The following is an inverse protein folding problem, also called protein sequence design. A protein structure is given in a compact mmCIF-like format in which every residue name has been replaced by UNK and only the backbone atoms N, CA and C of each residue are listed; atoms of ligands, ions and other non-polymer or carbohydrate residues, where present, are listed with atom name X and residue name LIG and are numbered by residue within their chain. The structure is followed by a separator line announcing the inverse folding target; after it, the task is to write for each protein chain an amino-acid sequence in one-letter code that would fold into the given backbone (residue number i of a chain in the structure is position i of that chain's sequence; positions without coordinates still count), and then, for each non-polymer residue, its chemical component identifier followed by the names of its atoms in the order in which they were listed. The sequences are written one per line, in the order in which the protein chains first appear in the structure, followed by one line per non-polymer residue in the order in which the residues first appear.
data_IF_907855983353
#
_entry.id   IF_907855983353
#
_cell.length_a   1.000
_cell.length_b   1.000
_cell.length_c   1.000
_cell.angle_alpha   90.00
_cell.angle_beta   90.00
_cell.angle_gamma   90.00
#
_symmetry.space_group_name_H-M   'P 1'
#
loop_
_entity.id
_entity.type
_entity.pdbx_description
1 polymer ?
#
# COMPACT_ATOMS: atom_id res chain seq x y z
N UNK A 1 5.20 4.23 23.68
CA UNK A 1 3.84 3.54 23.42
C UNK A 1 2.69 4.11 24.55
N UNK A 2 1.99 4.49 23.58
CA UNK A 2 0.19 5.40 24.34
C UNK A 2 -0.54 4.39 24.08
N UNK A 3 -1.33 4.35 24.76
CA UNK A 3 -2.58 3.58 24.87
C UNK A 3 -4.15 4.53 24.82
N UNK A 4 -4.92 4.71 24.06
CA UNK A 4 -6.36 5.07 23.68
C UNK A 4 -7.30 5.18 25.08
N UNK A 5 -7.34 6.24 25.95
CA UNK A 5 -8.32 6.60 26.84
C UNK A 5 -9.57 5.71 27.02
N UNK A 6 -10.08 5.92 25.72
CA UNK A 6 -11.36 5.28 25.42
C UNK A 6 -11.27 4.26 23.87
N UNK A 7 -12.03 3.44 23.76
CA UNK A 7 -12.46 2.97 22.42
C UNK A 7 -12.66 3.64 21.28
N UNK A 8 -11.34 4.55 21.30
CA UNK A 8 -11.53 5.55 19.82
C UNK A 8 -11.07 5.03 18.65
N UNK A 9 -10.36 3.73 18.50
CA UNK A 9 -9.54 2.84 17.03
C UNK A 9 -10.66 1.51 17.94
N UNK A 10 -10.96 0.95 16.76
CA UNK A 10 -11.91 -1.13 16.86
C UNK A 10 -11.27 -1.34 15.43
N UNK A 11 -10.63 -2.38 15.88
CA UNK A 11 -10.19 -3.58 14.64
C UNK A 11 -9.44 -2.78 13.52
N UNK A 12 -8.40 -2.10 13.86
CA UNK A 12 -7.65 -1.45 12.93
C UNK A 12 -8.37 -0.26 12.29
N UNK A 13 -9.65 0.25 12.61
CA UNK A 13 -10.30 1.30 12.17
C UNK A 13 -10.53 2.72 13.12
N UNK A 14 -10.29 3.88 12.73
CA UNK A 14 -10.86 5.11 13.39
C UNK A 14 -12.02 5.21 13.94
N UNK A 15 -12.56 5.27 15.03
CA UNK A 15 -14.06 5.37 15.65
C UNK A 15 -14.03 7.28 16.04
N UNK A 16 -13.22 7.28 16.55
CA UNK A 16 -13.28 9.32 17.06
C UNK A 16 -11.65 9.97 16.33
N UNK A 17 -11.83 10.35 15.31
CA UNK A 17 -11.06 10.51 14.74
C UNK A 17 -10.01 11.69 15.64
N UNK A 18 -11.23 12.88 16.43
CA UNK A 18 -10.31 13.61 17.22
C UNK A 18 -9.50 13.44 18.62
N UNK A 19 -9.95 12.42 18.98
CA UNK A 19 -9.50 11.29 20.15
C UNK A 19 -8.00 10.88 19.54
N UNK A 20 -8.08 10.14 18.22
CA UNK A 20 -7.08 9.49 18.30
C UNK A 20 -5.82 10.66 17.49
N UNK A 21 -6.42 11.80 16.71
CA UNK A 21 -5.73 13.11 16.65
C UNK A 21 -4.84 13.26 17.63
N UNK A 22 -5.55 13.63 18.44
CA UNK A 22 -5.26 14.40 19.98
C UNK A 22 -4.30 13.20 20.88
N UNK A 23 -4.52 11.99 20.63
CA UNK A 23 -3.35 10.79 21.08
C UNK A 23 -2.47 11.09 20.45
N UNK A 24 -2.29 11.20 19.09
CA UNK A 24 -0.69 11.42 18.15
C UNK A 24 -0.14 12.78 18.70
N UNK A 25 -0.97 13.84 18.44
CA UNK A 25 -0.50 14.91 18.96
C UNK A 25 0.44 14.72 20.79
N UNK A 26 0.05 14.60 21.29
CA UNK A 26 0.57 14.09 22.66
C UNK A 26 1.78 13.51 22.10
N UNK A 27 1.90 12.34 21.86
CA UNK A 27 3.09 11.39 21.35
C UNK A 27 4.09 12.24 20.27
N UNK A 28 3.45 13.02 19.40
CA UNK A 28 4.31 13.88 18.79
C UNK A 28 5.02 15.03 19.65
N UNK A 29 4.62 15.69 20.57
CA UNK A 29 5.14 16.79 21.38
C UNK A 29 5.95 16.38 22.55
N UNK A 30 5.89 14.90 22.97
CA UNK A 30 6.57 14.31 23.44
C UNK A 30 7.90 13.83 23.16
N UNK A 31 8.14 13.14 21.90
CA UNK A 31 8.94 13.04 20.72
C UNK A 31 9.51 14.22 20.39
N UNK A 32 9.27 15.62 20.48
CA UNK A 32 9.53 16.50 19.59
C UNK A 32 10.58 16.97 21.14
N UNK A 33 9.90 17.15 22.51
CA UNK A 33 10.62 17.71 23.10
C UNK A 33 12.25 16.67 23.93
N UNK A 34 11.86 15.27 23.45
CA UNK A 34 13.08 14.58 23.35
C UNK A 34 14.03 14.61 22.70
N UNK A 35 13.74 15.09 21.18
CA UNK A 35 14.62 14.95 20.38
C UNK A 35 15.16 16.58 19.73
N UNK A 36 14.59 17.72 19.98
CA UNK A 36 15.00 18.49 20.38
C UNK A 36 14.59 19.26 19.05
N UNK A 37 13.59 18.76 18.25
CA UNK A 37 13.27 19.53 16.44
C UNK A 37 11.83 19.18 16.39
N UNK A 38 11.28 19.84 15.90
CA UNK A 38 10.14 19.60 14.99
C UNK A 38 9.83 18.44 14.32
N UNK A 39 8.69 17.42 14.08
CA UNK A 39 8.00 16.70 13.36
C UNK A 39 7.50 17.40 12.37
N UNK A 40 7.32 17.14 11.18
CA UNK A 40 6.44 17.91 10.01
C UNK A 40 6.02 15.92 9.30
N UNK A 41 6.42 14.99 9.15
CA UNK A 41 6.11 14.14 8.37
C UNK A 41 6.23 12.62 9.44
N UNK A 42 5.12 11.44 8.92
CA UNK A 42 5.04 10.77 9.57
C UNK A 42 4.56 9.56 8.51
N UNK A 43 5.19 8.38 9.02
CA UNK A 43 4.49 7.04 7.89
C UNK A 43 3.83 5.81 8.78
N UNK A 44 2.35 5.85 8.59
CA UNK A 44 1.47 4.80 8.76
C UNK A 44 1.72 3.39 8.48
N UNK A 45 1.55 2.72 9.32
CA UNK A 45 1.44 1.27 9.18
C UNK A 45 -0.31 0.95 9.15
N UNK A 46 -0.55 0.67 8.46
CA UNK A 46 -2.21 0.32 8.50
C UNK A 46 -2.45 -1.26 8.66
N UNK A 47 -2.99 -2.03 9.54
CA UNK A 47 -3.32 -2.79 9.93
C UNK A 47 -4.85 -2.92 9.72
N UNK A 48 -5.18 -4.60 10.05
CA UNK A 48 -7.18 -4.68 10.75
C UNK A 48 -7.44 -5.54 9.90
N UNK A 49 -8.65 -6.09 10.20
CA UNK A 49 -10.20 -6.84 9.21
C UNK A 49 -10.32 -6.32 8.14
N UNK A 50 -9.90 -5.00 8.11
CA UNK A 50 -10.69 -4.72 6.27
C UNK A 50 -9.72 -4.77 5.13
N UNK A 51 -8.80 -4.78 5.51
CA UNK A 51 -8.02 -5.59 4.48
C UNK A 51 -8.26 -6.58 3.08
N UNK A 52 -8.20 -5.94 2.15
CA UNK A 52 -8.73 -7.12 0.85
C UNK A 52 -7.45 -7.31 0.02
N UNK A 53 -7.40 -8.77 -0.34
CA UNK A 53 -6.58 -8.91 -1.12
C UNK A 53 -6.33 -9.74 -2.58
N UNK A 54 -6.49 -8.81 -3.33
CA UNK A 54 -7.09 -9.39 -5.35
C UNK A 54 -5.62 -10.09 -5.66
N UNK A 55 -5.62 -11.24 -6.28
CA UNK A 55 -4.67 -11.54 -7.30
C UNK A 55 -5.39 -10.80 -9.27
N UNK A 56 -4.18 -10.45 -9.84
CA UNK A 56 -4.52 -10.29 -10.75
C UNK A 56 -3.61 -10.57 -11.63
N UNK A 57 -3.55 -10.69 -13.04
CA UNK A 57 -3.02 -10.88 -14.10
C UNK A 57 -2.79 -9.82 -14.91
N UNK A 58 -2.23 -9.22 -15.58
CA UNK A 58 -1.86 -8.99 -16.31
C UNK A 58 -1.04 -9.08 -17.74
N UNK A 59 -1.08 -8.88 -18.94
CA UNK A 59 -0.29 -9.19 -20.08
C UNK A 59 -0.10 -8.07 -21.00
N UNK A 60 1.16 -8.23 -22.04
CA UNK A 60 1.27 -7.19 -22.84
C UNK A 60 2.05 -7.53 -24.16
N UNK A 61 1.49 -7.69 -25.18
CA UNK A 61 2.31 -8.63 -26.59
C UNK A 61 2.61 -7.13 -27.42
N UNK A 62 3.75 -7.53 -27.58
CA UNK A 62 4.28 -6.42 -28.41
C UNK A 62 4.31 -6.54 -29.88
N UNK A 63 4.21 -5.94 -30.90
CA UNK A 63 3.72 -6.12 -32.53
C UNK A 63 5.06 -6.01 -32.87
N UNK A 64 6.61 -6.12 -32.77
CA UNK A 64 7.33 -6.91 -32.89
C UNK A 64 8.47 -7.08 -31.59
N UNK A 65 9.21 -8.61 -32.13
CA UNK A 65 9.98 -9.11 -30.95
C UNK A 65 10.62 -7.92 -30.06
N UNK A 66 10.36 -7.35 -28.91
CA UNK A 66 11.46 -5.97 -28.37
C UNK A 66 12.05 -6.77 -27.26
N UNK A 67 12.99 -5.98 -26.78
CA UNK A 67 13.69 -5.87 -26.07
C UNK A 67 13.12 -5.37 -24.69
N UNK A 68 12.56 -6.04 -23.29
CA UNK A 68 12.48 -5.55 -22.38
C UNK A 68 12.73 -4.85 -21.63
N UNK A 69 12.29 -3.34 -21.34
CA UNK A 69 13.19 -2.33 -20.68
C UNK A 69 12.04 -2.33 -19.20
N UNK A 70 13.11 -1.38 -18.36
CA UNK A 70 12.15 -1.34 -17.00
C UNK A 70 10.54 -0.72 -17.31
N UNK A 71 10.94 0.37 -17.81
CA UNK A 71 9.47 0.53 -18.30
C UNK A 71 8.53 0.12 -18.71
N UNK A 72 8.82 -0.87 -19.51
CA UNK A 72 7.79 -2.27 -19.76
C UNK A 72 7.00 -2.97 -18.64
N UNK A 73 8.19 -3.53 -18.12
CA UNK A 73 7.88 -4.13 -16.60
C UNK A 73 6.88 -3.14 -15.92
N UNK A 74 7.46 -1.67 -15.93
CA UNK A 74 6.52 -0.79 -14.73
C UNK A 74 5.19 -0.71 -15.16
N UNK A 75 5.09 -0.66 -16.58
CA UNK A 75 3.66 -0.65 -17.25
C UNK A 75 3.29 -1.69 -17.37
N UNK A 76 3.44 -2.59 -17.53
CA UNK A 76 3.26 -4.02 -16.99
C UNK A 76 2.36 -4.34 -15.82
N UNK A 77 3.13 -4.08 -14.41
CA UNK A 77 2.74 -4.16 -13.18
C UNK A 77 1.36 -2.86 -12.78
N UNK A 78 1.38 -1.51 -13.74
CA UNK A 78 0.64 -1.07 -13.31
C UNK A 78 -0.88 -1.35 -13.87
N UNK A 79 -0.79 -2.02 -15.07
CA UNK A 79 -2.29 -3.15 -15.53
C UNK A 79 -2.44 -4.02 -14.56
N UNK A 80 -1.57 -4.37 -13.98
CA UNK A 80 -1.89 -5.46 -13.11
C UNK A 80 -2.76 -5.19 -11.73
N UNK A 81 -2.35 -4.04 -11.60
CA UNK A 81 -2.60 -3.10 -10.12
C UNK A 81 -3.99 -2.46 -10.66
N UNK A 82 -4.24 -2.25 -12.34
CA UNK A 82 -5.71 -1.34 -12.40
C UNK A 82 -6.85 -2.71 -12.51
N UNK A 83 -6.06 -4.20 -13.35
CA UNK A 83 -7.35 -5.20 -13.01
C UNK A 83 -7.91 -5.71 -11.61
N UNK A 84 -6.68 -5.87 -10.57
CA UNK A 84 -6.88 -6.08 -9.50
C UNK A 84 -8.00 -5.09 -8.74
N UNK A 85 -8.00 -3.35 -9.56
CA UNK A 85 -9.04 -2.59 -9.12
C UNK A 85 -10.31 -2.77 -9.49
N UNK A 86 -10.69 -3.07 -10.72
CA UNK A 86 -11.48 -3.55 -11.13
C UNK A 86 -12.80 -4.49 -10.81
N UNK A 87 -11.82 -5.46 -10.54
CA UNK A 87 -11.83 -7.05 -9.55
C UNK A 87 -12.74 -6.46 -8.53
N UNK A 88 -11.66 -5.74 -7.80
CA UNK A 88 -12.29 -5.69 -6.17
C UNK A 88 -13.91 -4.45 -6.43
N UNK A 89 -13.43 -3.56 -7.77
CA UNK A 89 -15.02 -2.68 -7.55
C UNK A 89 -15.97 -3.11 -8.25
N UNK A 90 -15.74 -4.78 -8.56
CA UNK A 90 -16.99 -5.25 -9.13
C UNK A 90 -17.67 -5.74 -7.88
N UNK A 91 -17.02 -6.08 -6.94
CA UNK A 91 -17.27 -6.91 -5.66
C UNK A 91 -18.18 -6.18 -4.79
N UNK A 92 -18.24 -5.11 -4.95
CA UNK A 92 -18.80 -3.78 -4.23
C UNK A 92 -18.80 -2.69 -5.33
N UNK A 93 -20.17 -2.53 -5.15
CA UNK A 93 -20.87 -1.10 -5.81
C UNK A 93 -20.59 0.31 -5.04
N UNK A 94 -20.51 0.05 -3.72
CA UNK A 94 -20.80 1.37 -2.17
C UNK A 94 -19.57 1.85 -1.63
N UNK A 95 -18.45 1.18 -1.80
CA UNK A 95 -17.14 0.53 -1.31
C UNK A 95 -16.18 0.76 -2.12
N UNK A 96 -15.67 2.04 -2.06
CA UNK A 96 -14.62 2.78 -2.79
C UNK A 96 -13.04 1.96 -1.93
N UNK A 97 -12.34 1.67 -3.01
CA UNK A 97 -11.12 1.12 -2.21
C UNK A 97 -9.54 1.75 -2.82
N UNK A 98 -8.79 1.80 -1.97
CA UNK A 98 -7.24 2.50 -2.02
C UNK A 98 -6.43 0.85 -1.93
N UNK A 99 -5.61 1.20 -3.08
CA UNK A 99 -4.50 0.08 -3.15
C UNK A 99 -3.29 0.78 -2.54
N UNK A 100 -3.10 -0.07 -1.08
CA UNK A 100 -2.09 0.24 -0.31
C UNK A 100 -0.68 -0.34 -0.75
N UNK A 101 -0.30 -1.14 -1.65
CA UNK A 101 0.60 -2.15 -1.41
C UNK A 101 0.41 -2.72 -2.74
N UNK A 102 1.51 -3.46 -3.49
CA UNK A 102 1.20 -4.39 -4.69
C UNK A 102 2.74 -4.87 -4.32
N UNK A 103 2.79 -6.74 -5.19
CA UNK A 103 4.36 -7.29 -5.11
C UNK A 103 3.38 -8.10 -6.27
N UNK A 104 4.47 -7.90 -7.65
CA UNK A 104 4.68 -9.08 -8.19
C UNK A 104 4.79 -10.64 -7.54
N UNK A 105 4.75 -11.52 -8.11
CA UNK A 105 4.42 -12.83 -7.35
C UNK A 105 5.40 -14.03 -8.83
N UNK A 106 4.83 -13.27 -9.69
CA UNK A 106 5.27 -14.73 -10.84
C UNK A 106 5.34 -13.89 -12.27
N UNK A 107 6.71 -13.56 -13.20
CA UNK A 107 6.62 -13.22 -14.36
C UNK A 107 6.93 -14.04 -15.57
N UNK A 108 6.54 -14.02 -16.64
CA UNK A 108 6.25 -15.16 -17.83
C UNK A 108 6.92 -14.18 -19.38
N UNK A 109 7.93 -14.65 -19.50
CA UNK A 109 8.39 -14.39 -20.88
C UNK A 109 7.73 -15.42 -22.11
N UNK A 110 6.96 -15.11 -23.27
CA UNK A 110 5.97 -15.65 -24.02
C UNK A 110 5.67 -16.83 -23.75
N UNK A 111 5.26 -17.18 -22.71
CA UNK A 111 4.59 -17.98 -21.42
C UNK A 111 5.45 -18.70 -20.66
N UNK A 112 6.65 -18.56 -20.79
CA UNK A 112 7.73 -19.31 -19.71
C UNK A 112 7.84 -18.32 -18.34
N UNK A 113 8.24 -19.36 -17.53
CA UNK A 113 8.16 -18.76 -15.99
C UNK A 113 9.38 -18.38 -15.98
N UNK A 114 10.07 -16.92 -15.33
CA UNK A 114 11.37 -16.09 -15.40
C UNK A 114 11.40 -15.27 -14.47
N UNK A 115 12.20 -14.91 -13.53
CA UNK A 115 12.67 -14.49 -12.50
C UNK A 115 12.63 -12.55 -12.74
N UNK A 116 13.27 -12.33 -14.06
CA UNK A 116 13.39 -10.72 -14.39
C UNK A 116 13.01 -11.08 -15.91
N UNK A 117 12.24 -10.01 -16.55
CA UNK A 117 12.00 -10.04 -17.59
C UNK A 117 12.72 -9.27 -18.01
N UNK A 118 13.98 -8.18 -17.75
CA UNK A 118 14.84 -7.11 -18.46
C UNK A 118 15.67 -7.73 -19.37
N UNK A 119 16.08 -6.59 -20.23
CA UNK A 119 17.22 -7.12 -21.39
C UNK A 119 17.06 -8.38 -21.92
N UNK A 120 16.00 -9.12 -21.62
CA UNK A 120 15.63 -10.29 -22.95
C UNK A 120 14.31 -9.94 -23.97
N UNK A 121 14.63 -10.62 -25.16
CA UNK A 121 13.64 -10.89 -25.70
C UNK A 121 12.32 -11.36 -26.01
N UNK A 122 10.89 -10.56 -26.46
CA UNK A 122 9.53 -10.59 -26.27
C UNK A 122 9.08 -10.51 -27.02
N UNK A 123 8.23 -11.37 -27.87
CA UNK A 123 6.71 -11.34 -28.29
C UNK A 123 5.82 -10.94 -27.10
N UNK A 124 5.83 -11.24 -26.02
CA UNK A 124 4.61 -11.20 -25.03
C UNK A 124 5.18 -11.28 -23.47
N UNK A 125 5.25 -10.60 -22.93
CA UNK A 125 5.25 -10.95 -21.23
C UNK A 125 3.71 -10.49 -20.57
N UNK A 126 4.09 -11.26 -19.20
CA UNK A 126 3.08 -11.14 -18.29
C UNK A 126 3.15 -11.27 -16.73
N UNK A 127 2.55 -11.04 -15.87
CA UNK A 127 2.99 -10.74 -14.44
C UNK A 127 1.54 -11.77 -14.07
N UNK A 128 1.64 -12.04 -13.56
CA UNK A 128 0.90 -12.42 -11.70
C UNK A 128 1.19 -11.49 -10.23
N UNK A 129 0.25 -10.73 -9.98
CA UNK A 129 0.54 -9.50 -9.20
C UNK A 129 -0.47 -9.50 -8.15
N UNK A 130 0.10 -9.70 -6.84
CA UNK A 130 -1.32 -9.71 -5.49
C UNK A 130 -1.23 -8.19 -4.97
N UNK A 131 -1.99 -7.55 -4.95
CA UNK A 131 -2.86 -6.12 -4.77
C UNK A 131 -3.32 -6.01 -3.43
N UNK A 132 -2.87 -5.33 -3.24
CA UNK A 132 -3.68 -5.36 -1.19
C UNK A 132 -4.17 -3.87 -0.97
N UNK A 133 -5.56 -4.09 -0.87
CA UNK A 133 -6.16 -2.39 -0.65
C UNK A 133 -7.24 -2.17 0.75
N UNK A 134 -7.13 -1.16 1.30
CA UNK A 134 -8.02 -0.82 2.42
C UNK A 134 -9.02 0.22 1.39
N UNK A 135 -10.50 -0.09 2.37
CA UNK A 135 -11.72 0.75 2.19
C UNK A 135 -11.07 2.55 2.06
N UNK A 136 -11.57 3.60 1.59
CA UNK A 136 -11.73 4.71 0.80
C UNK A 136 -11.25 5.21 2.47
N UNK A 137 -12.82 5.23 2.89
CA UNK A 137 -12.89 5.81 4.48
C UNK A 137 -12.24 5.23 5.88
N UNK A 138 -11.66 4.53 5.37
CA UNK A 138 -10.08 4.39 6.25
C UNK A 138 -9.05 4.91 6.27
N UNK A 139 -8.46 4.81 4.99
CA UNK A 139 -7.92 5.30 4.25
C UNK A 139 -8.18 7.10 5.35
N UNK A 140 -8.67 7.79 4.76
CA UNK A 140 -9.26 8.81 4.68
C UNK A 140 -9.51 9.35 6.47
N UNK A 141 -9.86 8.53 7.04
CA UNK A 141 -9.67 8.42 8.69
C UNK A 141 -8.30 8.89 8.97
N UNK A 142 -7.43 7.62 8.34
CA UNK A 142 -6.02 8.09 9.06
C UNK A 142 -5.46 8.95 8.60
N UNK A 143 -5.78 9.49 7.36
CA UNK A 143 -5.35 10.72 7.12
C UNK A 143 -5.54 12.32 8.03
N UNK A 144 -6.93 12.09 7.92
CA UNK A 144 -7.67 13.27 8.82
C UNK A 144 -7.09 13.31 10.20
N UNK A 145 -7.32 11.70 10.67
CA UNK A 145 -6.42 12.36 12.45
C UNK A 145 -4.93 12.57 12.52
N UNK A 146 -4.08 11.89 11.39
CA UNK A 146 -2.59 12.32 11.31
C UNK A 146 -2.51 14.15 10.96
N UNK A 147 -3.30 14.91 10.04
CA UNK A 147 -3.67 15.74 9.81
C UNK A 147 -3.74 17.03 10.76
N UNK A 148 -5.07 16.41 11.59
CA UNK A 148 -5.55 16.67 12.84
C UNK A 148 -4.21 17.16 13.99
N UNK A 149 -3.48 16.27 14.06
CA UNK A 149 -2.30 16.45 14.99
C UNK A 149 -1.05 17.42 14.34
N UNK A 150 -1.25 17.80 13.69
CA UNK A 150 -0.37 19.03 12.72
C UNK A 150 0.77 18.23 12.03
N UNK A 151 0.80 16.82 11.48
CA UNK A 151 1.84 16.11 10.46
C UNK A 151 0.94 15.97 9.59
N UNK A 152 2.20 15.28 8.14
CA UNK A 152 2.12 15.15 6.82
C UNK A 152 1.86 13.53 7.03
N UNK A 153 1.52 13.33 5.60
CA UNK A 153 1.59 11.62 5.68
C UNK A 153 2.65 11.78 4.80
N UNK A 154 3.76 10.85 5.20
CA UNK A 154 4.84 10.59 3.89
C UNK A 154 4.60 9.13 3.23
N UNK A 155 4.06 8.49 3.94
CA UNK A 155 3.82 6.88 3.02
C UNK A 155 2.76 6.37 4.41
N UNK A 156 2.24 5.15 3.47
CA UNK A 156 0.99 4.77 3.59
C UNK A 156 1.80 3.00 3.83
N UNK A 157 1.94 2.32 4.32
CA UNK A 157 2.73 0.72 4.27
C UNK A 157 1.47 0.13 5.24
N UNK A 158 1.74 -1.65 4.85
CA UNK A 158 0.93 -2.39 6.03
C UNK A 158 1.89 -2.52 7.07
N UNK A 159 1.14 -2.83 7.94
CA UNK A 159 1.87 -3.82 9.44
C UNK A 159 2.88 -4.28 9.31
N UNK A 160 2.26 -5.83 8.81
CA UNK A 160 3.27 -6.56 8.25
C UNK A 160 4.60 -6.30 7.80
N UNK A 161 4.65 -5.38 6.13
CA UNK A 161 5.43 -4.83 5.71
C UNK A 161 6.48 -3.95 6.62
N UNK A 162 6.08 -2.99 7.31
CA UNK A 162 6.90 -2.13 7.96
C UNK A 162 7.68 -2.97 8.89
N UNK A 163 6.54 -4.19 9.72
CA UNK A 163 7.63 -5.11 10.74
C UNK A 163 8.37 -6.10 10.11
N UNK A 164 8.28 -6.58 8.89
CA UNK A 164 9.59 -7.36 7.93
C UNK A 164 10.62 -6.28 8.13
N UNK A 165 10.45 -5.37 7.57
CA UNK A 165 11.69 -4.56 7.04
C UNK A 165 12.30 -3.86 8.37
N UNK A 166 11.59 -4.17 9.93
CA UNK A 166 12.73 -4.03 10.78
C UNK A 166 12.79 -5.52 11.82
N UNK A 167 12.50 -6.92 11.01
CA UNK A 167 12.70 -7.37 11.74
C UNK A 167 13.79 -8.83 11.39
N UNK A 168 14.03 -8.39 9.37
CA UNK A 168 14.74 -8.94 8.72
C UNK A 168 15.93 -8.31 8.52
N UNK A 169 16.75 -8.55 9.46
CA UNK A 169 18.19 -8.14 8.25
C UNK A 169 18.80 -8.35 6.99
N UNK A 170 19.08 -7.24 6.43
CA UNK A 170 19.50 -7.59 4.56
C UNK A 170 20.45 -8.32 4.84
#
# INVERSE_FOLDING_TARGET
QQEHETRAMLDGQIHDIYKVGDTIRKVKNDLERQLDRQLSDVCIAAAGRVLRTVNATAEYAFEEETRVTQEHIYSLNLLAVEEAHMQINRESDKIRFYCVGNTPVNYRLNGFDITNLEGHKADKISVELIATFLPEEVVDGLYEAVGYAGLKVASLTLEPIAAMNIAIPE
#
